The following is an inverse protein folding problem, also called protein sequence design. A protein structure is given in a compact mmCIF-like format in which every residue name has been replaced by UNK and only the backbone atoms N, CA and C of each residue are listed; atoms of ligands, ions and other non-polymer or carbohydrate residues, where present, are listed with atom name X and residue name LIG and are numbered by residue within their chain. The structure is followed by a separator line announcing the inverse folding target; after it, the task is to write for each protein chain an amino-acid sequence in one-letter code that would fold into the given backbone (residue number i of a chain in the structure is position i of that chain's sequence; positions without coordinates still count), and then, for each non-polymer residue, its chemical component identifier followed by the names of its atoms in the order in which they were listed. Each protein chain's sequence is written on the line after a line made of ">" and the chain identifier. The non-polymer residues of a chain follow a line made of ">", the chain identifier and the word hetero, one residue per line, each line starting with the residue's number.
data_IF_640567417709
#
_entry.id   IF_640567417709
#
_cell.length_a   1.000
_cell.length_b   1.000
_cell.length_c   1.000
_cell.angle_alpha   90.00
_cell.angle_beta   90.00
_cell.angle_gamma   90.00
#
_symmetry.space_group_name_H-M   'P 1'
#
loop_
_entity.id
_entity.type
_entity.pdbx_description
1 polymer ?
#
# COMPACT_ATOMS: atom_id res chain seq x y z
N UNK A 1 -10.01 5.72 36.48
CA UNK A 1 -8.83 4.42 36.43
C UNK A 1 -9.32 4.35 34.99
N UNK A 2 -7.67 4.13 34.19
CA UNK A 2 -7.55 4.43 32.73
C UNK A 2 -7.88 2.17 32.48
N UNK A 3 -8.79 2.13 31.98
CA UNK A 3 -8.58 0.22 31.34
C UNK A 3 -7.27 0.44 30.23
N UNK A 4 -6.35 -0.78 31.53
CA UNK A 4 -5.02 -0.93 31.29
C UNK A 4 -5.29 -1.66 29.96
N UNK A 5 -6.19 -2.58 29.25
CA UNK A 5 -6.08 -2.80 27.96
C UNK A 5 -5.97 -1.82 26.89
N UNK A 6 -6.94 -0.88 27.21
CA UNK A 6 -7.10 0.33 26.09
C UNK A 6 -5.69 1.21 26.16
N UNK A 7 -4.95 1.29 26.81
CA UNK A 7 -3.10 2.33 27.01
C UNK A 7 -2.51 1.71 25.96
N UNK A 8 -2.66 -0.13 26.07
CA UNK A 8 -1.62 -0.82 26.00
C UNK A 8 -2.09 -1.03 23.85
N UNK A 9 -3.71 -0.93 23.87
CA UNK A 9 -3.70 -1.16 22.71
C UNK A 9 -3.55 0.17 21.96
N UNK A 10 -3.78 1.35 22.57
CA UNK A 10 -3.55 2.77 22.30
C UNK A 10 -1.97 2.85 20.97
N UNK A 11 -1.16 2.16 22.52
CA UNK A 11 0.66 2.27 22.29
C UNK A 11 1.22 1.58 20.66
N UNK A 12 0.45 0.33 20.72
CA UNK A 12 0.60 -0.50 19.28
C UNK A 12 -0.15 -0.16 18.59
N UNK A 13 -1.26 0.68 18.09
CA UNK A 13 -1.81 1.55 17.06
C UNK A 13 -0.76 2.38 16.91
N UNK A 14 -0.22 3.45 17.70
CA UNK A 14 0.68 4.49 17.45
C UNK A 14 2.32 3.77 16.79
N UNK A 15 2.45 2.64 17.30
CA UNK A 15 3.61 1.86 16.53
C UNK A 15 3.49 1.38 15.42
N UNK A 16 2.17 1.19 15.06
CA UNK A 16 1.80 1.08 13.23
C UNK A 16 1.57 1.84 12.48
N UNK A 17 1.18 3.48 12.65
CA UNK A 17 1.45 4.65 12.29
C UNK A 17 2.54 4.70 12.17
N UNK A 18 3.70 5.14 13.30
CA UNK A 18 4.71 5.35 13.02
C UNK A 18 5.48 4.17 11.93
N UNK A 19 5.58 2.95 12.17
CA UNK A 19 5.97 1.98 11.09
C UNK A 19 5.74 2.71 9.60
N UNK A 20 4.06 2.57 9.18
CA UNK A 20 3.91 3.05 8.04
C UNK A 20 4.50 4.59 7.53
N UNK A 21 4.35 5.27 8.39
CA UNK A 21 5.21 6.80 8.26
C UNK A 21 6.56 6.45 8.01
N UNK A 22 7.00 5.81 9.06
CA UNK A 22 8.65 5.75 8.73
C UNK A 22 8.72 5.03 6.91
N UNK A 23 8.01 4.05 6.16
CA UNK A 23 8.08 4.08 5.33
C UNK A 23 7.07 5.28 4.17
N UNK A 24 6.55 5.78 4.28
CA UNK A 24 6.05 7.12 3.58
C UNK A 24 7.29 7.24 2.35
N UNK A 25 6.68 7.67 1.11
CA UNK A 25 7.23 7.38 -0.15
C UNK A 25 8.42 6.91 -0.41
N UNK A 26 8.88 5.64 0.29
CA UNK A 26 9.35 4.74 -0.14
C UNK A 26 9.23 3.66 -1.35
N UNK A 27 9.83 3.41 -2.66
CA UNK A 27 9.19 2.62 -3.12
C UNK A 27 9.11 0.94 -3.08
N UNK A 28 8.22 0.12 -2.79
CA UNK A 28 8.10 -0.80 -2.29
C UNK A 28 8.45 -2.40 -3.73
N UNK A 29 8.52 -1.16 -4.65
CA UNK A 29 8.83 -2.28 -6.29
C UNK A 29 10.01 -1.69 -6.80
N UNK A 30 11.30 -1.08 -5.96
CA UNK A 30 12.21 -1.18 -5.73
C UNK A 30 13.13 -2.69 -5.71
N UNK A 31 14.44 -2.26 -6.55
CA UNK A 31 14.75 -3.97 -6.71
C UNK A 31 15.28 -4.00 -5.19
N UNK A 32 16.31 -2.95 -4.75
CA UNK A 32 16.56 -2.62 -3.14
C UNK A 32 15.52 -2.38 -1.94
N UNK A 33 14.81 -3.83 -1.36
CA UNK A 33 13.88 -3.14 -0.33
C UNK A 33 14.87 -3.03 1.00
N UNK A 34 16.40 -2.29 1.04
CA UNK A 34 17.10 -2.58 2.40
C UNK A 34 16.49 -1.11 3.25
N UNK A 35 16.02 -0.24 2.32
CA UNK A 35 15.59 0.74 3.11
C UNK A 35 13.91 0.75 3.70
N UNK A 36 13.78 -0.93 3.61
CA UNK A 36 12.27 -1.31 4.71
C UNK A 36 12.70 -2.08 5.60
N UNK A 37 12.42 -1.46 7.20
CA UNK A 37 12.68 -1.85 8.10
C UNK A 37 11.98 -2.20 9.56
N UNK A 38 11.70 -2.79 10.17
CA UNK A 38 10.69 -2.28 11.36
C UNK A 38 11.76 -0.91 12.10
N UNK A 39 10.91 -0.15 12.62
CA UNK A 39 11.54 1.04 13.61
C UNK A 39 11.64 0.39 15.17
N UNK A 40 12.88 1.17 15.39
CA UNK A 40 13.31 0.83 16.75
C UNK A 40 11.91 0.89 17.82
N UNK A 41 11.10 1.34 17.31
CA UNK A 41 9.56 1.39 18.22
C UNK A 41 9.01 0.26 18.22
N UNK A 42 9.08 -0.03 16.81
CA UNK A 42 8.02 -1.20 16.42
C UNK A 42 8.94 -2.33 17.08
N UNK A 43 10.36 -2.92 17.16
CA UNK A 43 11.02 -3.58 18.01
C UNK A 43 10.63 -3.73 19.27
N UNK A 44 10.87 -2.51 20.15
CA UNK A 44 10.43 -2.68 21.49
C UNK A 44 9.27 -3.16 21.46
N UNK A 45 7.99 -2.62 20.31
CA UNK A 45 6.42 -3.04 20.58
C UNK A 45 6.60 -4.67 20.72
N UNK A 46 7.29 -5.53 19.57
CA UNK A 46 6.92 -6.63 19.57
C UNK A 46 7.44 -7.28 20.88
N UNK A 47 8.16 -7.23 21.74
CA UNK A 47 8.37 -7.26 23.35
C UNK A 47 6.81 -7.53 23.91
N UNK A 48 5.99 -6.72 23.47
CA UNK A 48 5.01 -6.76 24.05
C UNK A 48 3.77 -7.40 23.60
N UNK A 49 3.65 -7.92 21.73
CA UNK A 49 2.66 -8.71 21.28
C UNK A 49 2.60 -10.24 21.60
N UNK A 50 3.58 -10.37 22.33
CA UNK A 50 3.76 -11.58 23.12
C UNK A 50 2.30 -11.77 24.03
N UNK A 51 1.89 -10.85 24.78
CA UNK A 51 1.06 -10.59 25.44
C UNK A 51 -0.44 -10.18 25.51
N UNK A 52 -0.55 -10.10 23.99
CA UNK A 52 -2.06 -9.68 23.47
C UNK A 52 -3.04 -11.03 23.50
N UNK A 53 -4.24 -10.79 23.78
CA UNK A 53 -5.17 -11.29 23.35
C UNK A 53 -5.49 -11.41 22.37
N UNK A 54 -5.76 -12.74 22.24
CA UNK A 54 -6.06 -13.14 20.36
C UNK A 54 -7.92 -11.72 19.47
N UNK A 55 -8.81 -11.75 20.43
CA UNK A 55 -9.55 -10.39 20.08
C UNK A 55 -8.79 -9.30 19.62
N UNK A 56 -7.57 -8.80 20.31
CA UNK A 56 -6.92 -7.65 20.70
C UNK A 56 -5.82 -7.92 19.41
N UNK A 57 -5.23 -8.78 18.79
CA UNK A 57 -4.61 -9.16 17.70
C UNK A 57 -5.31 -8.71 16.24
N UNK A 58 -6.59 -9.63 16.49
CA UNK A 58 -7.12 -9.12 15.32
C UNK A 58 -7.65 -7.81 14.82
N UNK A 59 -7.87 -7.28 15.81
CA UNK A 59 -7.86 -5.51 15.57
C UNK A 59 -6.88 -4.53 15.14
N UNK A 60 -5.62 -5.12 15.38
CA UNK A 60 -4.37 -4.66 15.20
C UNK A 60 -3.84 -5.04 13.95
N UNK A 61 -3.99 -6.18 13.46
CA UNK A 61 -4.31 -6.87 12.23
C UNK A 61 -5.23 -5.87 11.46
N UNK A 62 -6.62 -5.85 11.12
CA UNK A 62 -7.07 -5.30 10.66
C UNK A 62 -6.91 -3.58 10.66
N UNK A 63 -6.12 -3.04 11.20
CA UNK A 63 -6.28 -1.44 11.65
C UNK A 63 -4.60 -1.28 10.59
N UNK A 64 -3.72 -2.32 10.62
CA UNK A 64 -2.49 -1.90 10.02
C UNK A 64 -3.14 -2.92 8.49
N UNK A 65 -4.05 -3.32 8.29
CA UNK A 65 -4.18 -3.64 6.33
C UNK A 65 -4.87 -2.18 6.07
N UNK A 66 -5.76 -1.72 7.24
CA UNK A 66 -6.19 -0.49 6.91
C UNK A 66 -5.65 0.86 6.46
N UNK A 67 -4.30 1.06 7.53
CA UNK A 67 -3.04 1.70 6.87
C UNK A 67 -2.06 2.06 6.06
N UNK A 68 -2.09 0.44 5.53
CA UNK A 68 -1.18 -0.23 4.98
C UNK A 68 -1.94 0.38 3.64
N UNK A 69 -3.10 0.13 3.27
CA UNK A 69 -3.68 0.38 2.24
C UNK A 69 -3.82 2.06 1.66
N UNK A 70 -4.26 2.53 3.03
CA UNK A 70 -4.06 4.22 2.80
C UNK A 70 -3.06 5.01 2.29
N UNK A 71 -2.03 4.21 2.98
CA UNK A 71 -0.68 4.29 2.62
C UNK A 71 -0.19 3.96 0.86
N UNK A 72 -0.68 2.61 0.68
CA UNK A 72 -0.60 3.12 -1.57
C UNK A 72 -1.43 3.66 -1.78
N UNK A 73 -2.56 4.38 -1.11
CA UNK A 73 -3.93 4.82 -1.98
C UNK A 73 -3.70 5.87 -2.19
N UNK A 74 -2.36 6.78 -0.83
CA UNK A 74 -1.95 7.92 -0.84
C UNK A 74 -1.02 7.97 -2.27
N UNK A 75 -0.08 7.27 -1.96
CA UNK A 75 0.75 7.15 -3.37
C UNK A 75 -0.06 7.20 -4.74
N UNK A 76 -0.51 6.23 -4.91
CA UNK A 76 -1.39 6.41 -6.26
C UNK A 76 -3.00 6.00 -6.01
N UNK A 77 -3.68 7.47 -6.54
CA UNK A 77 -5.07 7.31 -6.11
C UNK A 77 -5.87 6.42 -6.69
N UNK A 78 -4.97 5.57 -7.78
CA UNK A 78 -5.68 4.60 -8.74
C UNK A 78 -5.09 3.22 -8.58
N UNK A 79 -4.56 3.26 -7.09
CA UNK A 79 -4.86 1.98 -6.42
C UNK A 79 -6.14 1.57 -6.13
N UNK A 80 -6.59 0.40 -6.72
CA UNK A 80 -7.81 -0.47 -6.35
C UNK A 80 -7.39 -1.63 -5.57
N UNK A 81 -8.48 -2.07 -4.51
CA UNK A 81 -8.25 -3.21 -3.84
C UNK A 81 -9.61 -3.94 -3.69
N UNK A 82 -9.75 -4.99 -4.24
CA UNK A 82 -10.85 -5.97 -4.43
C UNK A 82 -10.39 -6.91 -2.85
N UNK A 83 -11.77 -7.48 -2.49
CA UNK A 83 -11.59 -8.53 -1.49
C UNK A 83 -11.27 -9.48 -1.94
N UNK A 84 -10.78 -9.66 -2.69
CA UNK A 84 -9.72 -10.52 -2.83
C UNK A 84 -8.44 -10.48 -2.70
N UNK A 85 -7.98 -9.51 -3.03
CA UNK A 85 -6.80 -8.84 -2.73
C UNK A 85 -6.08 -8.32 -1.17
N UNK A 86 -7.72 -7.55 -0.58
CA UNK A 86 -7.83 -7.38 0.76
C UNK A 86 -6.94 -8.53 1.58
N UNK A 87 -8.25 -9.56 1.22
CA UNK A 87 -7.67 -10.93 2.32
C UNK A 87 -6.80 -11.66 1.67
N UNK A 88 -6.01 -11.79 1.09
CA UNK A 88 -4.47 -11.91 0.83
C UNK A 88 -3.78 -11.24 1.59
N UNK A 89 -3.77 -9.49 1.69
CA UNK A 89 -3.27 -9.28 2.70
C UNK A 89 -3.32 -9.43 4.01
N UNK A 90 -4.66 -9.79 4.24
CA UNK A 90 -4.52 -10.47 5.35
C UNK A 90 -4.09 -11.10 6.12
N UNK A 91 -3.99 -11.92 4.99
CA UNK A 91 -2.91 -13.44 5.36
C UNK A 91 -1.51 -12.79 5.45
N UNK A 92 -0.81 -11.84 4.37
CA UNK A 92 0.38 -11.40 4.88
C UNK A 92 0.51 -10.42 6.08
N UNK A 93 -0.73 -10.19 6.96
CA UNK A 93 -0.37 -9.48 8.08
C UNK A 93 -0.67 -10.52 9.30
N UNK A 94 -1.35 -11.32 8.91
CA UNK A 94 -1.66 -12.40 10.25
C UNK A 94 -0.46 -13.38 10.25
N UNK A 95 0.11 -13.76 8.92
CA UNK A 95 1.54 -14.10 9.02
C UNK A 95 2.89 -13.77 9.84
N UNK A 96 2.68 -11.97 9.81
CA UNK A 96 3.64 -11.38 10.15
C UNK A 96 3.26 -11.85 11.69
N UNK A 97 2.02 -11.58 12.15
CA UNK A 97 2.03 -11.09 13.82
C UNK A 97 2.42 -12.78 14.23
N UNK A 98 2.31 -13.86 13.72
CA UNK A 98 2.47 -14.97 13.94
C UNK A 98 3.61 -15.48 13.92
N UNK A 99 4.71 -14.74 12.90
CA UNK A 99 6.33 -15.27 12.82
C UNK A 99 7.02 -14.39 14.12
N UNK A 100 6.25 -12.88 14.34
CA UNK A 100 6.75 -12.37 15.37
C UNK A 100 6.58 -13.23 16.59
N UNK A 101 5.68 -13.67 16.98
CA UNK A 101 4.46 -14.02 18.34
C UNK A 101 5.59 -15.67 18.16
N UNK A 102 6.27 -16.17 17.69
CA UNK A 102 6.80 -17.54 17.63
C UNK A 102 8.26 -17.34 17.42
N UNK A 103 8.84 -15.98 17.66
CA UNK A 103 10.09 -16.01 16.83
C UNK A 103 11.07 -16.79 16.19
N UNK A 104 9.86 -17.34 15.01
CA UNK A 104 10.25 -18.15 13.54
C UNK A 104 11.80 -17.97 12.89
N UNK A 105 12.09 -16.83 12.69
CA UNK A 105 13.66 -16.33 11.96
C UNK A 105 13.99 -14.98 13.14
N UNK A 106 14.85 -14.26 12.18
CA UNK A 106 15.45 -13.32 13.08
C UNK A 106 14.73 -12.28 12.66
N UNK A 107 14.58 -11.03 13.46
CA UNK A 107 13.68 -9.62 13.30
C UNK A 107 14.09 -9.40 11.78
N UNK A 108 15.17 -9.15 11.22
CA UNK A 108 15.47 -8.56 10.20
C UNK A 108 15.00 -9.48 8.89
N UNK A 109 14.80 -10.83 9.28
CA UNK A 109 14.84 -11.84 8.33
C UNK A 109 13.52 -12.11 7.73
N UNK A 110 11.90 -11.48 9.50
CA UNK A 110 10.76 -11.66 9.49
C UNK A 110 10.51 -10.29 8.52
N UNK A 111 10.90 -8.78 8.70
CA UNK A 111 11.05 -7.69 8.34
C UNK A 111 11.32 -7.68 6.76
N UNK A 112 12.17 -8.31 6.14
CA UNK A 112 12.71 -8.53 4.60
C UNK A 112 11.35 -9.35 4.29
N UNK A 113 10.82 -10.51 4.46
CA UNK A 113 10.37 -11.45 3.88
C UNK A 113 8.80 -10.74 4.25
N UNK A 114 8.27 -10.22 5.03
CA UNK A 114 7.07 -9.16 4.87
C UNK A 114 6.79 -8.23 3.84
N UNK A 115 8.37 -7.53 3.82
CA UNK A 115 8.18 -6.62 2.62
C UNK A 115 8.21 -7.12 1.17
N UNK A 116 8.81 -8.30 1.27
CA UNK A 116 9.10 -8.73 -0.28
C UNK A 116 7.37 -9.60 -0.65
N UNK A 117 6.98 -9.99 0.64
CA UNK A 117 5.20 -10.43 0.48
C UNK A 117 4.73 -9.15 -0.12
N UNK A 118 4.45 -7.68 0.50
CA UNK A 118 3.62 -7.05 0.37
C UNK A 118 4.20 -6.41 -1.36
N UNK A 119 5.94 -6.63 -1.60
CA UNK A 119 5.97 -6.09 -2.70
C UNK A 119 5.25 -6.69 -4.31
N UNK A 120 5.27 -8.38 -3.93
CA UNK A 120 4.29 -8.94 -4.65
C UNK A 120 3.03 -9.08 -4.86
N UNK A 121 2.38 -8.81 -3.92
CA UNK A 121 1.22 -8.65 -3.60
C UNK A 121 0.43 -7.18 -4.19
N UNK A 122 1.11 -6.51 -3.82
CA UNK A 122 1.00 -5.07 -4.76
C UNK A 122 0.90 -5.55 -6.51
N UNK A 123 2.28 -6.14 -6.79
CA UNK A 123 2.20 -6.55 -8.02
C UNK A 123 1.16 -6.97 -8.28
N UNK A 124 0.93 -8.31 -8.27
CA UNK A 124 -0.68 -9.16 -8.43
C UNK A 124 -1.79 -8.14 -8.41
N UNK A 125 -1.84 -7.10 -7.50
CA UNK A 125 -3.50 -6.76 -7.23
C UNK A 125 -3.28 -5.16 -8.36
N UNK A 126 -2.27 -4.97 -8.38
CA UNK A 126 -1.93 -3.20 -9.29
C UNK A 126 -0.62 -3.43 -10.18
N UNK A 127 -1.43 -4.54 -11.39
CA UNK A 127 0.11 -4.40 -12.36
C UNK A 127 0.92 -3.50 -13.32
N UNK A 128 -0.21 -2.36 -12.79
CA UNK A 128 -0.10 -1.37 -13.82
C UNK A 128 1.35 -0.27 -12.80
N UNK A 129 1.15 -1.12 -11.77
CA UNK A 129 2.17 0.04 -10.66
C UNK A 129 3.79 -0.19 -11.36
N UNK A 130 3.86 -0.92 -12.14
CA UNK A 130 5.46 -1.48 -12.33
C UNK A 130 5.97 0.08 -13.34
N UNK A 131 4.59 -0.26 -14.26
CA UNK A 131 5.10 0.87 -14.90
C UNK A 131 4.70 1.83 -15.12
N UNK A 132 4.50 2.67 -14.10
CA UNK A 132 4.75 4.09 -13.61
C UNK A 132 5.96 4.06 -12.68
N UNK A 133 6.26 3.00 -11.56
CA UNK A 133 7.10 3.14 -10.63
C UNK A 133 8.23 2.26 -11.01
N UNK A 134 9.79 2.97 -11.84
CA UNK A 134 10.64 2.20 -11.94
C UNK A 134 11.26 2.00 -10.82
N UNK A 135 11.66 0.83 -10.99
CA UNK A 135 12.27 -0.47 -9.97
C UNK A 135 13.60 0.23 -9.72
N UNK A 136 14.56 1.22 -10.14
CA UNK A 136 15.79 2.02 -9.44
C UNK A 136 15.20 2.88 -8.97
N UNK A 137 13.98 3.48 -8.55
CA UNK A 137 14.17 4.84 -8.56
C UNK A 137 13.57 4.48 -6.75
N UNK A 138 14.34 4.37 -5.67
CA UNK A 138 14.20 4.42 -4.16
C UNK A 138 12.80 4.88 -3.46
N UNK A 139 12.77 6.44 -3.97
CA UNK A 139 11.99 7.29 -3.42
C UNK A 139 10.81 7.50 -4.34
N UNK A 140 9.84 7.68 -4.34
CA UNK A 140 8.19 8.05 -4.80
C UNK A 140 7.55 9.61 -4.62
N UNK A 141 7.73 9.84 -5.40
CA UNK A 141 6.96 11.29 -5.39
C UNK A 141 5.22 11.11 -5.44
N UNK A 142 4.76 11.64 -4.40
CA UNK A 142 3.10 11.59 -4.64
C UNK A 142 2.60 11.75 -6.13
N UNK A 143 1.66 10.68 -6.63
CA UNK A 143 1.34 11.20 -7.73
C UNK A 143 -0.07 11.96 -7.66
N UNK A 144 -0.60 12.50 -6.75
CA UNK A 144 -2.11 13.01 -6.59
C UNK A 144 -2.46 13.44 -7.85
N UNK A 145 -1.92 14.35 -8.51
CA UNK A 145 -2.18 15.30 -9.86
C UNK A 145 -0.96 15.17 -11.03
N UNK A 146 -0.88 13.90 -11.31
CA UNK A 146 0.14 13.34 -12.68
C UNK A 146 -0.83 13.31 -13.70
N UNK A 147 -0.46 13.91 -14.82
CA UNK A 147 -1.23 13.35 -16.09
C UNK A 147 -0.70 12.26 -16.51
N UNK A 148 -1.47 10.99 -16.89
CA UNK A 148 -0.88 10.05 -17.31
C UNK A 148 -1.07 9.33 -18.91
N UNK A 149 -0.51 9.14 -19.71
CA UNK A 149 -0.52 8.59 -20.55
C UNK A 149 -2.22 7.85 -21.06
N UNK A 150 -2.72 8.59 -22.37
CA UNK A 150 -4.34 7.89 -22.55
C UNK A 150 -4.38 6.45 -22.75
N UNK A 151 -3.73 5.73 -23.07
CA UNK A 151 -3.48 4.57 -22.84
C UNK A 151 -3.12 3.77 -21.63
N UNK A 152 -2.53 4.64 -20.75
CA UNK A 152 -2.35 3.84 -19.35
C UNK A 152 -3.59 4.41 -18.72
N UNK A 153 -4.46 5.42 -18.96
CA UNK A 153 -5.83 5.73 -18.25
C UNK A 153 -6.56 5.01 -18.73
N UNK A 154 -6.68 4.75 -19.78
CA UNK A 154 -7.73 3.18 -20.57
C UNK A 154 -7.55 2.22 -20.05
N UNK A 155 -6.54 1.84 -19.47
CA UNK A 155 -6.03 0.62 -18.63
C UNK A 155 -6.25 0.58 -17.28
N UNK A 156 -6.10 1.71 -16.89
CA UNK A 156 -6.59 1.89 -15.34
C UNK A 156 -8.37 1.79 -15.01
N UNK A 157 -8.62 2.73 -16.22
CA UNK A 157 -10.29 3.11 -15.85
C UNK A 157 -10.87 1.83 -16.82
N UNK A 158 -10.36 0.73 -17.15
CA UNK A 158 -10.85 -0.19 -18.36
C UNK A 158 -12.00 0.42 -18.93
N UNK A 159 -11.27 1.36 -19.99
CA UNK A 159 -12.18 2.05 -20.80
C UNK A 159 -11.66 1.49 -22.22
N UNK A 160 -13.17 1.68 -22.75
CA UNK A 160 -13.17 1.01 -24.32
C UNK A 160 -13.53 1.87 -24.84
N UNK A 161 -12.59 2.67 -25.91
CA UNK A 161 -12.32 3.44 -26.49
C UNK A 161 -13.74 3.52 -27.80
N UNK A 162 -14.32 2.42 -27.93
CA UNK A 162 -15.14 2.56 -29.15
C UNK A 162 -16.59 2.00 -28.71
N UNK A 163 -16.73 1.94 -27.83
CA UNK A 163 -18.19 1.50 -26.94
C UNK A 163 -18.10 2.89 -26.16
N UNK A 164 -17.16 4.14 -26.32
CA UNK A 164 -17.88 5.23 -25.52
C UNK A 164 -18.83 5.86 -25.84
N UNK A 165 -19.82 6.70 -25.10
CA UNK A 165 -20.92 7.51 -25.56
C UNK A 165 -20.56 8.71 -25.66
N UNK A 166 -20.64 9.27 -26.86
CA UNK A 166 -19.93 11.02 -26.84
C UNK A 166 -21.58 11.64 -26.39
N UNK A 167 -21.37 12.63 -26.25
CA UNK A 167 -19.93 13.00 -25.82
C UNK A 167 -19.38 12.99 -24.36
N UNK A 168 -18.17 13.02 -24.25
CA UNK A 168 -17.04 12.66 -23.20
C UNK A 168 -17.13 13.92 -22.27
N UNK A 169 -17.27 14.27 -20.84
CA UNK A 169 -16.72 14.90 -20.07
C UNK A 169 -15.52 14.92 -19.47
N UNK A 170 -14.31 15.34 -19.22
CA UNK A 170 -13.03 15.13 -18.86
C UNK A 170 -13.18 15.91 -17.39
N UNK A 171 -12.45 15.54 -16.42
CA UNK A 171 -12.57 16.43 -15.31
C UNK A 171 -11.23 15.75 -14.58
N UNK A 172 -10.63 16.83 -14.61
CA UNK A 172 -8.94 16.72 -13.84
C UNK A 172 -8.23 18.00 -14.04
N UNK A 173 -7.16 18.29 -12.70
CA UNK A 173 -6.38 19.13 -13.35
C UNK A 173 -5.12 19.13 -14.20
N UNK A 174 -4.94 18.48 -15.34
CA UNK A 174 -4.09 18.00 -16.30
C UNK A 174 -3.63 19.01 -17.00
N UNK A 175 -2.95 19.51 -17.25
CA UNK A 175 -2.48 19.73 -18.32
C UNK A 175 -2.67 20.41 -19.87
N UNK A 176 -3.78 19.45 -19.82
CA UNK A 176 -4.67 19.36 -21.15
C UNK A 176 -4.21 18.72 -22.47
N UNK A 177 -2.73 18.40 -22.53
CA UNK A 177 -1.48 17.50 -23.62
C UNK A 177 -1.80 16.44 -23.56
N UNK A 178 -1.94 15.80 -22.36
CA UNK A 178 -2.20 14.60 -21.78
C UNK A 178 -3.58 13.71 -21.74
N UNK A 179 -4.39 14.74 -21.50
CA UNK A 179 -5.89 14.65 -20.97
C UNK A 179 -6.50 13.73 -22.93
N UNK A 180 -7.39 12.86 -22.46
CA UNK A 180 -7.85 11.27 -23.26
C UNK A 180 -9.07 12.32 -23.70
N UNK A 181 -9.41 13.60 -23.68
CA UNK A 181 -10.55 14.01 -24.41
C UNK A 181 -9.63 14.64 -25.73
N UNK A 182 -8.53 14.78 -25.22
CA UNK A 182 -7.46 15.74 -26.56
C UNK A 182 -7.00 14.31 -27.05
N UNK A 183 -6.80 13.08 -26.37
CA UNK A 183 -6.70 12.00 -27.67
C UNK A 183 -7.48 11.31 -28.44
N UNK A 184 -9.12 11.67 -27.61
CA UNK A 184 -10.19 11.24 -28.68
C UNK A 184 -10.42 12.46 -29.83
N UNK A 185 -9.81 13.75 -29.73
CA UNK A 185 -9.78 14.54 -30.72
C UNK A 185 -9.04 14.24 -32.36
N UNK A 186 -8.24 13.70 -31.89
CA UNK A 186 -6.99 13.22 -32.70
C UNK A 186 -7.44 12.09 -33.88
N UNK A 187 -8.50 11.21 -33.27
CA UNK A 187 -9.09 10.38 -33.83
C UNK A 187 -10.18 10.70 -34.83
N UNK A 188 -10.14 11.47 -34.65
CA UNK A 188 -12.09 11.99 -35.53
C UNK A 188 -11.47 12.83 -36.55
#
# INVERSE_FOLDING_TARGET
>A
MINIPYVAMNKLTINIDKQIEFNRDKNILADNLESFQFIAETLNAIAEVNQIHVASEQFLIEYAIDKAIQGFCRVNQYYSFDSGSKEELRKIYTDLFKDIRTNSDTIENISKNHYEKLKNWLKASNPFAEKIYPATAEKLKPVACAEYSPELQCNILHLDINCLNQPVLDIGCGSRKLSYVFHLKQRV
#
